data_IF_367151397194
#
_entry.id   IF_367151397194
#
_cell.length_a   1.000
_cell.length_b   1.000
_cell.length_c   1.000
_cell.angle_alpha   90.00
_cell.angle_beta   90.00
_cell.angle_gamma   90.00
#
_symmetry.space_group_name_H-M   'P 1'
#
loop_
_entity.id
_entity.type
_entity.pdbx_description
1 polymer ?
#
# COMPACT_ATOMS: atom_id res chain seq x y z
N UNK A 1 12.20 19.37 -52.78
CA UNK A 1 11.77 17.89 -52.18
C UNK A 1 11.44 18.52 -50.25
N UNK A 2 10.52 18.82 -50.19
CA UNK A 2 10.06 18.91 -48.52
C UNK A 2 10.18 17.54 -47.87
N UNK A 3 11.33 17.28 -47.34
CA UNK A 3 10.94 16.27 -46.17
C UNK A 3 10.00 16.57 -45.20
N UNK A 4 9.45 15.46 -45.40
CA UNK A 4 8.67 15.15 -43.74
C UNK A 4 9.40 15.03 -42.57
N UNK A 5 8.82 15.60 -41.43
CA UNK A 5 9.73 15.38 -40.21
C UNK A 5 9.90 14.02 -39.79
N UNK A 6 10.69 13.62 -38.79
CA UNK A 6 10.87 12.72 -38.49
C UNK A 6 9.66 12.39 -37.65
N UNK A 7 9.42 10.76 -37.49
CA UNK A 7 8.33 10.84 -36.79
C UNK A 7 8.59 10.26 -35.75
N UNK A 8 7.95 10.76 -34.65
CA UNK A 8 8.66 10.85 -33.04
C UNK A 8 8.59 9.45 -32.67
N UNK A 9 10.04 9.21 -31.80
CA UNK A 9 9.90 7.37 -31.57
C UNK A 9 8.52 6.62 -31.37
N UNK A 10 8.31 5.44 -31.53
CA UNK A 10 7.47 4.86 -30.59
C UNK A 10 7.44 5.05 -28.92
N UNK A 11 6.59 5.08 -28.59
CA UNK A 11 6.45 5.33 -26.55
C UNK A 11 6.99 3.61 -26.42
N UNK A 12 8.20 4.01 -25.68
CA UNK A 12 8.79 2.84 -25.16
C UNK A 12 7.54 2.01 -24.51
N UNK A 13 7.47 0.91 -24.56
CA UNK A 13 6.60 0.05 -23.79
C UNK A 13 7.76 -0.52 -22.39
N UNK A 14 6.72 -0.70 -21.92
CA UNK A 14 7.21 -1.24 -20.38
C UNK A 14 7.78 -2.65 -20.02
N UNK A 15 7.78 -3.31 -19.42
CA UNK A 15 8.02 -4.33 -18.80
C UNK A 15 7.46 -4.49 -17.38
N UNK A 16 6.57 -5.30 -16.69
CA UNK A 16 6.45 -5.31 -15.40
C UNK A 16 6.06 -5.83 -14.85
N UNK A 17 7.51 -5.93 -13.75
CA UNK A 17 7.21 -7.18 -12.72
C UNK A 17 6.36 -7.43 -11.49
N UNK A 18 5.34 -8.36 -11.14
CA UNK A 18 4.80 -8.40 -10.28
C UNK A 18 4.84 -9.07 -9.20
N UNK A 19 5.24 -8.98 -7.97
CA UNK A 19 5.53 -9.51 -6.74
C UNK A 19 4.47 -9.96 -5.84
N UNK A 20 3.55 -10.90 -6.04
CA UNK A 20 2.48 -11.36 -4.94
C UNK A 20 2.54 -12.52 -4.75
N UNK A 21 2.35 -13.02 -3.27
CA UNK A 21 1.90 -14.93 -3.05
C UNK A 21 0.90 -15.36 -3.74
N UNK A 22 -0.47 -14.52 -4.05
CA UNK A 22 -1.53 -14.94 -4.01
C UNK A 22 -1.73 -14.80 -6.05
N UNK A 23 -2.09 -15.90 -6.49
CA UNK A 23 -2.68 -16.13 -7.88
C UNK A 23 -3.27 -15.48 -8.22
N UNK A 24 -4.56 -15.36 -7.66
CA UNK A 24 -5.58 -14.38 -8.22
C UNK A 24 -4.97 -12.71 -8.39
N UNK A 25 -3.85 -12.48 -7.76
CA UNK A 25 -3.50 -11.15 -7.86
C UNK A 25 -2.62 -11.16 -9.52
N UNK A 26 -1.55 -11.58 -9.75
CA UNK A 26 -1.25 -12.35 -10.99
C UNK A 26 -1.96 -12.24 -11.97
N UNK A 27 -3.37 -13.31 -11.70
CA UNK A 27 -3.92 -13.11 -12.72
C UNK A 27 -4.96 -11.84 -13.26
N UNK A 28 -5.34 -11.38 -12.01
CA UNK A 28 -6.10 -10.02 -12.13
C UNK A 28 -5.02 -9.03 -13.14
N UNK A 29 -4.09 -9.15 -12.36
CA UNK A 29 -2.86 -8.12 -12.91
C UNK A 29 -2.15 -7.88 -14.18
N UNK A 30 -2.15 -9.42 -14.84
CA UNK A 30 -1.85 -9.86 -16.17
C UNK A 30 -3.29 -9.43 -17.29
N UNK A 31 -4.22 -10.06 -16.66
CA UNK A 31 -5.69 -9.12 -17.57
C UNK A 31 -5.30 -7.94 -17.88
N UNK A 32 -5.69 -7.17 -16.97
CA UNK A 32 -5.77 -5.46 -17.09
C UNK A 32 -4.25 -5.10 -17.69
N UNK A 33 -2.64 -5.41 -17.56
CA UNK A 33 -1.76 -4.67 -17.76
C UNK A 33 -1.59 -5.20 -19.40
N UNK A 34 -1.79 -6.55 -19.60
CA UNK A 34 -1.83 -6.86 -21.33
C UNK A 34 -2.87 -5.97 -22.24
N UNK A 35 -3.65 -5.55 -21.57
CA UNK A 35 -4.65 -4.82 -22.28
C UNK A 35 -3.93 -3.01 -22.21
N UNK A 36 -3.11 -2.89 -21.69
CA UNK A 36 -2.46 -1.64 -22.20
C UNK A 36 -0.98 -1.62 -22.73
N UNK A 37 -1.72 -0.75 -24.42
CA UNK A 37 -0.44 -0.35 -25.17
C UNK A 37 0.52 -0.21 -25.00
N UNK A 38 1.09 0.78 -23.38
CA UNK A 38 2.05 0.70 -23.11
C UNK A 38 3.02 -0.41 -22.69
N UNK A 39 2.33 -1.12 -22.42
CA UNK A 39 2.70 -2.81 -21.42
C UNK A 39 3.72 -3.48 -22.95
N UNK A 40 4.83 -3.86 -22.74
CA UNK A 40 5.24 -4.86 -23.25
C UNK A 40 5.13 -6.33 -23.01
N UNK A 41 5.54 -6.74 -21.54
CA UNK A 41 5.10 -7.96 -20.60
C UNK A 41 4.79 -7.71 -19.11
N UNK A 42 4.37 -8.98 -18.56
CA UNK A 42 3.90 -8.82 -17.46
C UNK A 42 4.45 -9.92 -16.94
N UNK A 43 5.28 -10.17 -15.87
CA UNK A 43 6.72 -11.22 -15.49
C UNK A 43 5.49 -11.34 -13.81
N UNK A 44 5.13 -12.94 -13.46
CA UNK A 44 5.32 -12.73 -12.25
C UNK A 44 6.18 -13.14 -11.73
N UNK A 45 6.08 -13.21 -10.29
CA UNK A 45 6.99 -13.48 -9.10
C UNK A 45 6.41 -14.09 -7.72
N UNK A 46 6.21 -14.52 -7.06
CA UNK A 46 5.68 -15.23 -5.87
C UNK A 46 6.53 -15.11 -4.64
N UNK A 47 7.75 -14.91 -4.34
CA UNK A 47 8.57 -15.22 -3.28
C UNK A 47 9.54 -13.87 -3.66
N UNK A 48 10.59 -13.42 -2.55
CA UNK A 48 11.52 -12.41 -2.75
C UNK A 48 12.79 -13.20 -3.80
N UNK A 49 12.89 -14.41 -3.87
CA UNK A 49 14.01 -14.90 -4.31
C UNK A 49 13.67 -14.96 -6.08
N UNK A 50 12.52 -15.27 -6.49
CA UNK A 50 12.08 -14.87 -7.73
C UNK A 50 11.95 -13.76 -8.50
N UNK A 51 11.50 -12.55 -7.25
CA UNK A 51 11.38 -11.62 -7.81
C UNK A 51 12.92 -10.80 -8.10
N UNK A 52 13.82 -11.45 -7.14
CA UNK A 52 15.44 -10.69 -7.68
C UNK A 52 15.96 -11.36 -8.85
N UNK A 53 15.29 -12.83 -9.25
CA UNK A 53 16.29 -13.05 -10.22
C UNK A 53 15.49 -13.18 -11.72
N UNK A 54 14.56 -12.90 -11.33
CA UNK A 54 13.73 -12.21 -12.74
C UNK A 54 14.19 -10.59 -12.88
N UNK A 55 14.23 -9.70 -12.14
CA UNK A 55 14.75 -8.45 -11.75
C UNK A 55 16.02 -8.88 -12.87
N UNK A 56 16.98 -9.37 -12.50
CA UNK A 56 18.65 -9.90 -12.87
C UNK A 56 18.31 -10.04 -14.81
N UNK A 57 17.20 -10.81 -14.76
CA UNK A 57 17.14 -11.80 -16.26
C UNK A 57 16.09 -10.76 -17.44
N UNK A 58 15.33 -9.97 -16.68
CA UNK A 58 14.62 -9.11 -17.37
C UNK A 58 14.65 -7.67 -17.35
N UNK A 59 15.21 -7.62 -16.57
CA UNK A 59 15.41 -5.62 -16.54
C UNK A 59 13.81 -5.34 -16.60
N UNK A 60 13.49 -5.60 -15.88
CA UNK A 60 12.03 -4.73 -15.81
C UNK A 60 12.23 -3.10 -15.46
N UNK A 61 11.22 -2.62 -15.94
CA UNK A 61 10.97 -0.97 -15.61
C UNK A 61 10.52 -0.48 -14.40
N UNK A 62 9.17 -1.10 -14.15
CA UNK A 62 8.82 -1.25 -12.90
C UNK A 62 8.34 -2.57 -12.14
N UNK A 63 8.51 -2.71 -10.50
CA UNK A 63 8.10 -4.01 -10.06
C UNK A 63 6.96 -3.52 -9.36
N UNK A 64 5.93 -4.08 -9.48
CA UNK A 64 4.88 -3.72 -8.38
C UNK A 64 4.97 -5.00 -7.32
N UNK A 65 5.42 -4.36 -6.05
CA UNK A 65 5.62 -5.46 -4.78
C UNK A 65 4.47 -5.43 -3.63
N UNK A 66 3.54 -6.64 -3.16
CA UNK A 66 3.43 -6.52 -2.18
C UNK A 66 4.07 -6.09 -0.82
N UNK A 67 3.73 -5.65 -0.05
CA UNK A 67 4.26 -5.09 1.41
C UNK A 67 4.45 -6.61 1.98
N UNK A 68 3.74 -7.49 1.99
CA UNK A 68 4.27 -8.78 2.54
C UNK A 68 3.40 -9.70 1.37
N UNK A 69 5.13 -10.45 0.96
CA UNK A 69 4.98 -11.36 0.20
C UNK A 69 5.43 -12.89 1.00
N UNK A 70 4.35 -13.77 1.52
CA UNK A 70 4.40 -14.94 2.86
C UNK A 70 5.49 -14.03 3.67
N UNK A 71 6.10 -14.87 4.17
CA UNK A 71 6.94 -14.22 5.28
C UNK A 71 7.83 -13.15 5.22
N UNK A 72 8.32 -12.38 3.71
CA UNK A 72 9.00 -11.63 3.44
C UNK A 72 8.36 -10.40 3.86
N UNK A 73 8.85 -9.07 3.98
CA UNK A 73 8.71 -7.93 3.93
C UNK A 73 8.73 -7.06 2.40
N UNK A 74 7.84 -6.90 1.84
CA UNK A 74 8.14 -6.00 0.79
C UNK A 74 9.37 -5.26 0.61
N UNK A 75 9.28 -4.15 1.55
CA UNK A 75 10.28 -3.18 1.63
C UNK A 75 11.78 -4.10 1.04
N UNK A 76 11.75 -5.24 1.76
CA UNK A 76 13.31 -6.00 1.96
C UNK A 76 13.22 -6.35 0.00
N UNK A 77 12.19 -6.99 -0.19
CA UNK A 77 12.25 -7.46 -1.71
C UNK A 77 12.63 -6.32 -2.61
N UNK A 78 12.13 -5.09 -2.11
CA UNK A 78 12.22 -3.64 -3.18
C UNK A 78 13.31 -3.49 -2.85
N UNK A 79 14.21 -3.61 -1.92
CA UNK A 79 16.12 -3.59 -1.95
C UNK A 79 16.55 -4.75 -2.77
N UNK A 80 16.09 -6.06 -2.53
CA UNK A 80 16.82 -6.50 -3.37
C UNK A 80 16.33 -6.43 -5.02
N UNK A 81 15.38 -6.35 -5.52
CA UNK A 81 15.09 -5.91 -6.83
C UNK A 81 15.92 -4.67 -7.50
N UNK A 82 16.22 -3.88 -6.75
CA UNK A 82 16.97 -2.94 -6.86
C UNK A 82 18.07 -3.33 -6.92
N UNK A 83 18.86 -3.40 -6.20
CA UNK A 83 20.35 -4.17 -6.43
C UNK A 83 20.37 -5.07 -7.11
N UNK A 84 19.56 -5.97 -7.62
CA UNK A 84 19.86 -6.51 -8.96
C UNK A 84 19.55 -5.96 -10.17
N UNK A 85 18.48 -4.97 -10.34
CA UNK A 85 18.96 -4.35 -11.39
C UNK A 85 17.89 -2.53 -10.71
N UNK A 86 19.52 -1.56 -10.76
CA UNK A 86 19.37 -0.14 -9.66
C UNK A 86 18.35 0.22 -10.99
N UNK A 87 17.90 0.10 -12.43
CA UNK A 87 16.86 1.00 -12.56
C UNK A 87 15.51 0.55 -13.01
N UNK A 88 15.51 -0.47 -12.43
CA UNK A 88 13.77 -0.81 -11.96
C UNK A 88 13.43 0.32 -10.76
N UNK A 89 12.28 0.77 -11.17
CA UNK A 89 11.28 1.13 -10.04
C UNK A 89 10.48 0.55 -9.33
N UNK A 90 10.25 0.83 -7.97
CA UNK A 90 9.18 -0.42 -7.24
C UNK A 90 7.77 1.22 -6.97
N UNK A 91 7.51 -0.05 -7.01
CA UNK A 91 5.87 0.39 -6.61
C UNK A 91 5.27 -0.36 -5.42
N UNK A 92 5.35 -0.02 -4.38
CA UNK A 92 4.69 -0.98 -3.00
C UNK A 92 3.29 -0.86 -3.44
N UNK A 93 2.67 -2.10 -3.02
CA UNK A 93 1.01 -2.18 -2.81
C UNK A 93 0.51 -2.63 -1.81
N UNK A 94 -0.50 -2.48 -1.18
CA UNK A 94 -0.82 -3.32 0.24
C UNK A 94 -2.22 -3.42 0.26
N UNK A 95 -2.54 -4.84 0.65
CA UNK A 95 -4.06 -4.93 1.21
C UNK A 95 -4.53 -4.36 2.41
N UNK A 96 -3.67 -4.54 3.43
CA UNK A 96 -3.85 -4.90 4.78
C UNK A 96 -2.10 -3.86 5.21
N UNK A 97 -2.53 -2.66 6.05
CA UNK A 97 -1.41 -2.33 6.74
C UNK A 97 -0.71 -0.81 5.35
N UNK A 98 -0.35 -0.01 6.28
CA UNK A 98 0.55 1.23 5.58
C UNK A 98 1.94 0.85 6.11
N UNK A 99 2.56 1.46 5.12
CA UNK A 99 4.02 2.07 5.13
C UNK A 99 3.87 3.66 4.93
N UNK A 100 4.57 4.54 5.87
CA UNK A 100 5.00 5.76 5.24
C UNK A 100 5.64 6.01 4.19
N UNK A 101 5.01 7.42 3.46
CA UNK A 101 6.46 7.34 2.29
C UNK A 101 7.57 7.55 2.65
N UNK A 102 8.04 8.18 3.70
CA UNK A 102 9.35 8.31 3.97
C UNK A 102 10.07 6.40 4.34
N UNK A 103 9.34 6.24 4.82
CA UNK A 103 9.33 4.05 5.03
C UNK A 103 9.83 4.05 3.72
N UNK A 104 8.60 3.92 2.55
CA UNK A 104 8.85 3.20 1.16
C UNK A 104 9.93 3.87 0.65
N UNK A 105 10.33 5.15 0.80
CA UNK A 105 11.34 5.97 0.06
C UNK A 105 12.34 5.31 0.75
N UNK A 106 12.92 5.30 2.07
CA UNK A 106 13.95 4.46 2.53
C UNK A 106 14.31 3.11 2.25
N UNK A 107 12.58 2.21 1.43
CA UNK A 107 13.44 0.99 0.96
C UNK A 107 13.57 1.06 -1.08
N UNK A 108 13.90 2.34 -1.01
CA UNK A 108 13.81 2.54 -2.44
C UNK A 108 13.03 2.43 -3.47
N UNK A 109 11.16 2.41 -2.65
CA UNK A 109 10.26 2.44 -3.41
C UNK A 109 10.40 4.04 -4.25
N UNK A 110 9.83 3.87 -5.37
CA UNK A 110 9.50 5.35 -6.28
C UNK A 110 7.83 5.82 -5.85
N UNK A 111 7.26 4.63 -5.44
CA UNK A 111 5.57 4.74 -5.01
C UNK A 111 5.17 3.75 -3.68
N UNK A 112 3.81 4.19 -3.16
CA UNK A 112 3.25 3.37 -2.64
C UNK A 112 1.52 3.73 -2.91
N UNK A 113 0.87 2.49 -2.99
CA UNK A 113 -0.73 2.48 -3.56
C UNK A 113 -1.02 1.51 -2.54
N UNK A 114 -2.60 1.66 -2.20
CA UNK A 114 -3.51 0.84 -1.50
C UNK A 114 -4.08 -0.46 -2.68
N UNK A 115 -4.94 -1.01 -2.07
CA UNK A 115 -5.18 -2.53 -2.85
C UNK A 115 -6.15 -2.05 -2.93
N UNK A 116 -6.64 -0.86 -2.03
CA UNK A 116 -8.35 -0.47 -2.02
C UNK A 116 -8.74 0.10 -3.14
N UNK A 117 -7.69 0.79 -3.72
CA UNK A 117 -7.85 1.79 -4.96
C UNK A 117 -8.64 0.79 -6.07
N UNK A 118 -9.47 1.52 -7.45
CA UNK A 118 -10.01 0.18 -8.44
C UNK A 118 -8.54 -0.54 -9.13
N UNK A 119 -8.77 -1.24 -10.24
CA UNK A 119 -7.79 -1.85 -10.25
C UNK A 119 -7.37 -0.96 -11.97
N UNK A 120 -7.69 0.31 -12.23
CA UNK A 120 -7.54 1.17 -12.99
C UNK A 120 -6.37 2.22 -12.58
N UNK A 121 -6.94 2.78 -11.69
CA UNK A 121 -5.92 3.87 -10.23
C UNK A 121 -4.59 2.79 -10.16
N UNK A 122 -4.75 1.60 -10.04
CA UNK A 122 -3.08 1.04 -9.81
C UNK A 122 -2.32 0.32 -10.66
N UNK A 123 -3.10 0.61 -11.77
CA UNK A 123 -2.48 0.59 -13.42
C UNK A 123 -1.93 1.62 -13.63
N UNK A 124 -2.85 2.74 -13.73
CA UNK A 124 -2.28 4.47 -13.40
C UNK A 124 -0.60 4.79 -13.10
N UNK A 125 -0.56 4.26 -11.43
CA UNK A 125 0.20 3.95 -11.45
C UNK A 125 1.59 3.65 -11.07
N UNK A 126 1.40 2.09 -11.90
CA UNK A 126 2.51 1.48 -12.36
C UNK A 126 3.10 2.26 -13.67
N UNK A 127 1.94 2.45 -14.42
CA UNK A 127 2.29 3.38 -15.69
C UNK A 127 3.30 4.71 -15.49
N UNK A 128 3.11 5.77 -14.63
CA UNK A 128 3.35 6.49 -13.98
C UNK A 128 4.86 6.65 -13.09
N UNK A 129 4.69 5.51 -12.61
CA UNK A 129 6.12 5.00 -11.70
C UNK A 129 7.14 4.58 -13.09
N UNK A 130 6.89 3.81 -13.88
CA UNK A 130 7.83 3.53 -15.11
C UNK A 130 7.90 4.59 -15.93
N UNK A 131 7.07 5.66 -16.23
CA UNK A 131 7.91 6.92 -16.92
C UNK A 131 8.99 7.26 -16.10
N UNK A 132 8.80 7.33 -14.70
CA UNK A 132 10.41 8.09 -13.72
C UNK A 132 9.14 8.60 -12.86
N UNK A 133 8.34 8.86 -12.89
CA UNK A 133 7.52 9.70 -11.42
C UNK A 133 7.11 8.71 -10.12
N UNK A 134 7.33 9.79 -8.91
CA UNK A 134 6.96 9.30 -7.84
C UNK A 134 5.18 9.34 -7.78
N UNK A 135 5.08 8.17 -7.43
CA UNK A 135 3.47 8.30 -6.57
C UNK A 135 3.01 7.37 -5.36
N UNK A 136 3.41 8.23 -4.72
CA UNK A 136 2.93 8.06 -3.18
C UNK A 136 1.04 8.64 -2.97
N UNK A 137 0.39 7.35 -2.01
CA UNK A 137 -0.92 7.65 -1.78
C UNK A 137 -0.47 9.25 -0.59
N UNK A 138 -1.53 10.04 -0.86
CA UNK A 138 -1.25 10.96 0.42
C UNK A 138 -1.49 10.11 1.62
N UNK A 139 -0.39 9.94 2.55
CA UNK A 139 -0.67 9.32 3.75
C UNK A 139 -1.90 9.79 3.99
N UNK A 140 -2.74 8.62 4.21
CA UNK A 140 -3.77 8.18 4.61
C UNK A 140 -3.89 9.54 5.77
N UNK A 141 -5.02 10.16 5.54
CA UNK A 141 -5.12 10.90 7.13
C UNK A 141 -5.05 9.42 8.36
N UNK A 142 -4.08 9.35 8.97
CA UNK A 142 -4.22 7.86 9.52
C UNK A 142 -5.32 7.51 10.34
N UNK A 143 -5.40 6.69 10.62
CA UNK A 143 -6.76 6.56 11.34
C UNK A 143 -6.74 6.89 12.67
N UNK A 144 -5.44 7.00 13.38
CA UNK A 144 -4.90 8.12 14.03
C UNK A 144 -5.03 9.44 14.23
N UNK A 145 -5.24 9.90 12.84
CA UNK A 145 -5.86 11.78 12.44
C UNK A 145 -7.01 11.38 12.06
N UNK A 146 -7.50 10.63 11.57
CA UNK A 146 -9.44 10.73 11.40
C UNK A 146 -9.92 10.45 12.89
N UNK A 147 -9.27 9.89 14.22
CA UNK A 147 -9.94 10.02 15.38
C UNK A 147 -9.95 11.33 15.84
N UNK A 148 -10.90 11.68 16.68
CA UNK A 148 -11.14 13.09 17.02
C UNK A 148 -10.36 13.26 18.11
N UNK A 149 -9.82 13.97 19.05
CA UNK A 149 -9.58 14.30 20.75
C UNK A 149 -9.88 13.41 21.23
N UNK A 150 -11.39 13.63 21.55
CA UNK A 150 -12.62 12.67 22.33
C UNK A 150 -12.63 10.97 21.81
N UNK A 151 -12.37 10.41 20.50
CA UNK A 151 -12.06 9.18 20.12
C UNK A 151 -11.00 8.41 20.50
N UNK A 152 -9.65 9.26 20.70
CA UNK A 152 -8.85 8.68 20.94
C UNK A 152 -8.59 8.93 22.49
N UNK A 153 -8.91 9.34 23.49
CA UNK A 153 -9.13 9.29 24.72
C UNK A 153 -10.14 7.98 25.04
N UNK A 154 -11.05 7.72 24.39
CA UNK A 154 -11.51 6.57 24.50
C UNK A 154 -11.44 5.52 24.08
N UNK A 155 -10.41 5.12 23.44
CA UNK A 155 -9.63 4.19 22.80
C UNK A 155 -8.64 3.94 23.76
N UNK A 156 -7.77 5.25 24.33
CA UNK A 156 -6.71 4.83 25.37
C UNK A 156 -7.18 4.02 26.28
N UNK A 157 -8.65 4.43 27.23
CA UNK A 157 -8.77 3.79 28.11
C UNK A 157 -9.46 2.61 27.74
N UNK A 158 -10.25 2.28 26.39
CA UNK A 158 -10.43 0.86 26.19
C UNK A 158 -9.55 0.10 26.04
N UNK A 159 -8.17 0.56 25.50
CA UNK A 159 -6.86 -0.21 25.66
C UNK A 159 -6.32 -0.52 26.87
N UNK A 160 -7.11 0.24 28.38
CA UNK A 160 -6.72 0.08 29.44
C UNK A 160 -7.79 -0.98 29.91
N UNK A 161 -8.80 -1.35 29.82
CA UNK A 161 -9.85 -2.10 29.67
C UNK A 161 -11.01 -1.92 30.41
N UNK A 162 -11.00 -0.53 30.90
CA UNK A 162 -12.10 0.40 31.27
C UNK A 162 -13.59 -0.30 30.80
N UNK A 163 -14.70 -0.06 31.39
CA UNK A 163 -16.17 0.32 30.87
C UNK A 163 -16.37 1.15 30.61
N UNK A 164 -17.47 1.29 29.38
CA UNK A 164 -17.80 2.80 28.91
C UNK A 164 -18.54 3.27 30.38
N UNK A 165 -18.99 3.28 31.79
CA UNK A 165 -18.89 3.61 32.90
C UNK A 165 -18.15 4.52 33.51
N UNK A 166 -17.16 3.58 33.56
CA UNK A 166 -15.70 3.84 34.07
C UNK A 166 -15.01 5.05 33.47
N UNK A 167 -15.20 4.79 31.76
CA UNK A 167 -14.56 6.43 31.19
C UNK A 167 -15.69 7.23 30.91
N UNK A 168 -17.01 7.02 31.20
CA UNK A 168 -17.21 8.35 31.25
C UNK A 168 -17.18 8.92 32.51
N UNK A 169 -17.10 8.32 33.48
CA UNK A 169 -16.56 8.98 34.79
C UNK A 169 -15.42 9.73 34.71
N UNK A 170 -14.00 8.85 33.53
CA UNK A 170 -12.43 9.73 33.77
C UNK A 170 -13.09 10.76 33.01
N UNK A 171 -13.79 10.51 31.87
CA UNK A 171 -13.89 11.71 30.50
C UNK A 171 -14.90 13.01 31.17
N UNK A 172 -15.66 13.00 32.39
CA UNK A 172 -16.87 13.40 32.80
C UNK A 172 -17.45 13.48 31.63
N UNK A 173 -18.20 12.60 31.04
CA UNK A 173 -18.97 12.35 29.80
C UNK A 173 -20.15 11.78 30.38
N UNK A 174 -21.22 11.82 29.97
CA UNK A 174 -22.37 10.39 29.65
C UNK A 174 -22.34 9.21 29.42
N UNK A 175 -22.48 8.02 29.94
CA UNK A 175 -22.18 6.83 29.35
C UNK A 175 -22.58 6.51 28.00
N UNK A 176 -23.54 7.16 27.21
CA UNK A 176 -24.17 7.18 26.27
C UNK A 176 -23.40 8.13 25.07
N UNK A 177 -22.57 9.03 25.56
CA UNK A 177 -21.39 10.11 24.99
C UNK A 177 -20.56 9.04 24.73
N UNK A 178 -20.28 8.60 25.62
CA UNK A 178 -18.99 7.31 25.59
C UNK A 178 -19.20 6.57 24.54
N UNK A 179 -20.71 5.85 24.76
CA UNK A 179 -20.81 4.79 23.56
C UNK A 179 -20.95 5.51 22.02
N UNK A 180 -21.62 6.52 21.78
CA UNK A 180 -21.21 7.28 20.91
C UNK A 180 -20.24 7.50 19.79
N UNK A 181 -18.84 8.23 20.97
CA UNK A 181 -17.56 7.99 20.67
C UNK A 181 -16.95 6.39 20.42
N UNK A 182 -17.47 5.40 20.40
CA UNK A 182 -16.52 4.02 20.91
C UNK A 182 -17.17 4.03 19.43
N UNK A 183 -18.35 3.85 19.20
CA UNK A 183 -18.91 3.80 17.79
C UNK A 183 -18.59 4.38 16.84
N UNK A 184 -18.61 5.49 16.76
CA UNK A 184 -17.56 6.29 15.74
C UNK A 184 -16.16 5.98 15.30
N UNK A 185 -15.42 5.49 16.64
CA UNK A 185 -14.09 5.01 16.49
C UNK A 185 -13.71 3.63 15.67
N UNK A 186 -15.00 2.39 16.38
CA UNK A 186 -15.31 1.67 15.94
C UNK A 186 -15.05 1.42 14.46
N UNK A 187 -16.34 2.17 13.63
CA UNK A 187 -16.25 2.19 12.52
C UNK A 187 -14.78 2.88 11.91
N UNK A 188 -14.07 4.19 12.10
CA UNK A 188 -12.81 4.81 11.42
C UNK A 188 -11.95 3.59 11.80
N UNK A 189 -11.38 2.83 12.70
CA UNK A 189 -10.52 1.95 12.68
C UNK A 189 -11.27 0.47 11.86
N UNK A 190 -12.36 0.55 11.23
CA UNK A 190 -13.34 -0.65 10.86
C UNK A 190 -13.27 -1.91 11.41
N UNK A 191 -13.48 -1.42 12.77
CA UNK A 191 -13.68 -2.58 13.99
C UNK A 191 -14.86 -3.03 14.16
N UNK A 192 -15.01 -4.57 14.47
CA UNK A 192 -15.88 -5.13 14.30
C UNK A 192 -16.32 -5.53 16.19
N UNK A 193 -15.38 -4.73 17.53
CA UNK A 193 -16.16 -5.20 18.40
C UNK A 193 -14.62 -4.56 19.10
N UNK A 194 -15.19 -4.54 20.54
CA UNK A 194 -13.62 -3.72 21.36
C UNK A 194 -12.58 -4.27 21.30
N UNK A 195 -12.64 -5.60 21.02
CA UNK A 195 -11.08 -6.31 21.21
C UNK A 195 -10.61 -5.92 19.76
N UNK A 196 -10.96 -6.05 19.04
CA UNK A 196 -10.69 -5.73 17.57
C UNK A 196 -10.22 -4.55 17.37
N UNK A 197 -10.98 -3.68 18.12
CA UNK A 197 -10.90 -2.25 17.91
C UNK A 197 -9.18 -1.64 18.60
N UNK A 198 -8.58 -2.46 19.97
CA UNK A 198 -7.70 -2.17 20.41
C UNK A 198 -6.37 -2.82 19.47
N UNK A 199 -6.48 -4.14 18.95
CA UNK A 199 -5.96 -5.24 17.84
C UNK A 199 -5.62 -4.10 16.86
N UNK A 200 -6.50 -3.46 16.34
CA UNK A 200 -6.13 -2.59 14.63
C UNK A 200 -5.91 -1.62 15.44
N UNK A 201 -5.85 -0.98 16.29
CA UNK A 201 -4.94 0.12 16.58
C UNK A 201 -3.43 0.25 17.00
N UNK A 202 -3.40 -0.82 17.55
CA UNK A 202 -1.74 -1.50 18.26
C UNK A 202 -1.15 -1.98 16.19
N UNK A 203 -1.76 -2.02 15.66
CA UNK A 203 -1.26 -2.83 13.85
C UNK A 203 -1.25 -1.38 13.80
N UNK A 204 -1.77 -0.29 13.57
CA UNK A 204 -1.93 0.77 12.91
C UNK A 204 -1.12 1.78 13.49
N UNK A 205 -0.24 1.42 15.02
CA UNK A 205 0.63 2.65 15.64
C UNK A 205 -0.78 3.53 16.34
N UNK A 206 -1.65 3.76 16.37
CA UNK A 206 -1.98 4.42 16.96
C UNK A 206 -2.34 4.57 18.39
N UNK A 207 -1.94 2.91 19.04
CA UNK A 207 -1.54 2.85 20.63
C UNK A 207 -0.30 1.90 20.53
N UNK A 208 0.63 2.26 21.44
CA UNK A 208 1.72 1.54 21.72
C UNK A 208 1.61 -0.20 22.19
#
# INVERSE_FOLDING_TARGET
>A
VSLAPPTPPAPRKLCVLVVDDHDIVHWGMRIVLVQQDWVDRCIPATTGDEAEERARRYAPHVALVDLFVGDEAGTDIARRVRAAHPATRVLLVSGAGRISATAARAAGAAGFVTKDRSAADIVEAIHRVGIGEEVFDPPAIGVAQRLTVREREVLELVAAGLTNAEIAGELQLSPNTVKEHASSMFRKLGARNRADAVQRAQRLGVLD
#
